data_IF_976109700336
#
_entry.id   IF_976109700336
#
_cell.length_a   1.000
_cell.length_b   1.000
_cell.length_c   1.000
_cell.angle_alpha   90.00
_cell.angle_beta   90.00
_cell.angle_gamma   90.00
#
_symmetry.space_group_name_H-M   'P 1'
#
loop_
_entity.id
_entity.type
_entity.pdbx_description
1 polymer ?
#
# COMPACT_ATOMS: atom_id res chain seq x y z
N UNK A 1 2.62 -4.80 -8.12
CA UNK A 1 3.17 -6.09 -7.30
C UNK A 1 2.44 -6.16 -6.35
N UNK A 2 1.61 -7.57 -6.03
CA UNK A 2 0.30 -7.90 -5.52
C UNK A 2 0.79 -8.54 -4.15
N UNK A 3 0.34 -7.79 -2.87
CA UNK A 3 0.87 -8.30 -1.83
C UNK A 3 -0.96 -8.25 -0.58
N UNK A 4 -0.94 -9.15 -0.02
CA UNK A 4 -2.05 -9.15 1.14
C UNK A 4 -0.76 -9.43 2.34
N UNK A 5 -1.48 -8.51 3.43
CA UNK A 5 -0.47 -8.78 4.83
C UNK A 5 1.06 -9.21 4.55
N UNK A 6 1.70 -8.53 3.42
CA UNK A 6 2.87 -8.47 3.30
C UNK A 6 3.43 -10.27 3.36
N UNK A 7 3.34 -11.04 3.97
CA UNK A 7 4.24 -12.55 3.62
C UNK A 7 3.12 -13.70 4.10
N UNK A 8 3.60 -14.64 4.15
CA UNK A 8 3.44 -15.86 4.68
C UNK A 8 3.77 -16.03 5.80
N UNK A 9 4.93 -15.54 6.14
CA UNK A 9 5.55 -15.41 7.64
C UNK A 9 4.79 -14.66 8.41
N UNK A 10 3.47 -13.70 8.67
CA UNK A 10 2.71 -12.71 8.97
C UNK A 10 1.51 -13.69 9.19
N UNK A 11 0.73 -14.03 7.91
CA UNK A 11 -0.60 -14.49 7.84
C UNK A 11 -0.83 -15.33 6.47
N UNK A 12 -0.94 -14.16 5.32
CA UNK A 12 -1.30 -14.78 4.03
C UNK A 12 -0.31 -15.69 3.06
N UNK A 13 -0.17 -14.76 1.96
CA UNK A 13 0.53 -15.18 1.63
C UNK A 13 1.76 -14.96 1.33
N UNK A 14 2.90 -14.95 0.50
CA UNK A 14 4.01 -14.27 0.29
C UNK A 14 3.71 -13.14 -1.01
N UNK A 15 3.57 -12.09 -0.47
CA UNK A 15 3.88 -10.76 -1.21
C UNK A 15 4.96 -10.21 -1.87
N UNK A 16 6.11 -10.17 0.41
CA UNK A 16 7.31 -10.19 -0.39
C UNK A 16 7.80 -11.61 -0.43
N UNK A 17 9.06 -11.90 -0.77
CA UNK A 17 9.39 -13.40 -0.65
C UNK A 17 9.78 -13.43 0.74
N UNK A 18 9.50 -14.74 1.23
CA UNK A 18 9.30 -14.99 3.04
C UNK A 18 11.21 -15.06 2.60
N UNK A 19 12.24 -15.14 2.27
CA UNK A 19 13.61 -15.33 2.47
C UNK A 19 14.05 -13.97 2.78
N UNK A 20 13.11 -12.44 2.44
CA UNK A 20 13.60 -11.50 2.57
C UNK A 20 13.38 -11.44 3.94
N UNK A 21 11.98 -11.29 4.19
CA UNK A 21 10.89 -11.04 5.60
C UNK A 21 12.09 -12.15 6.70
N UNK A 22 12.34 -13.28 6.58
CA UNK A 22 13.35 -14.32 7.81
C UNK A 22 14.85 -13.39 7.63
N UNK A 23 15.21 -12.34 6.99
CA UNK A 23 16.48 -11.70 7.33
C UNK A 23 16.03 -9.62 8.39
N UNK A 24 14.50 -9.91 8.83
CA UNK A 24 14.64 -8.61 9.33
C UNK A 24 14.85 -8.57 10.60
N UNK A 25 14.78 -7.85 11.35
CA UNK A 25 15.00 -8.24 13.33
C UNK A 25 13.38 -9.04 13.31
N UNK A 26 13.33 -9.55 14.42
CA UNK A 26 11.75 -9.62 15.05
C UNK A 26 11.02 -8.68 15.71
N UNK A 27 9.69 -8.62 15.66
CA UNK A 27 9.22 -7.54 16.56
C UNK A 27 8.94 -7.97 17.95
N UNK A 28 9.07 -6.72 18.91
CA UNK A 28 8.83 -7.08 20.30
C UNK A 28 7.56 -7.88 20.79
N UNK A 29 6.91 -7.79 19.96
CA UNK A 29 6.07 -8.80 19.73
C UNK A 29 5.37 -8.91 18.86
N UNK A 30 5.17 -10.29 18.83
CA UNK A 30 4.13 -10.28 16.98
C UNK A 30 2.64 -10.02 16.78
N UNK A 31 1.98 -9.58 18.25
CA UNK A 31 0.83 -9.41 18.07
C UNK A 31 0.39 -8.33 19.46
N UNK A 32 -0.04 -6.77 18.84
CA UNK A 32 -0.30 -6.14 19.65
C UNK A 32 -1.30 -6.27 20.89
N UNK A 33 -0.76 -6.00 21.97
CA UNK A 33 -1.69 -6.17 23.14
C UNK A 33 -3.79 -5.89 23.25
N UNK A 34 -4.49 -6.12 22.74
CA UNK A 34 -4.87 -7.87 23.44
C UNK A 34 -4.50 -8.87 22.43
N UNK A 35 -4.35 -8.97 21.67
CA UNK A 35 -3.93 -10.06 20.60
C UNK A 35 -3.07 -10.86 21.51
N UNK A 36 -3.00 -12.27 21.74
CA UNK A 36 -2.14 -13.04 21.64
C UNK A 36 -1.71 -14.55 20.76
N UNK A 37 -2.43 -14.23 19.58
CA UNK A 37 -2.03 -15.26 18.64
C UNK A 37 -2.43 -14.35 17.30
N UNK A 38 -2.50 -14.96 15.97
CA UNK A 38 -2.48 -14.59 14.52
C UNK A 38 -4.46 -14.61 14.70
N UNK A 39 -4.51 -13.61 14.03
CA UNK A 39 -6.43 -13.32 13.93
C UNK A 39 -6.82 -14.81 12.63
N UNK A 40 -7.91 -15.10 13.27
CA UNK A 40 -8.34 -16.43 11.91
C UNK A 40 -8.15 -16.20 10.55
N UNK A 41 -7.45 -17.13 9.63
CA UNK A 41 -7.45 -16.93 8.34
C UNK A 41 -8.35 -16.76 7.63
N UNK A 42 -10.00 -17.08 7.68
CA UNK A 42 -11.16 -15.93 7.65
C UNK A 42 -11.04 -14.30 7.56
N UNK A 43 -10.25 -13.94 8.77
CA UNK A 43 -9.92 -12.92 9.59
C UNK A 43 -8.67 -12.23 8.46
N UNK A 44 -8.08 -12.59 7.20
CA UNK A 44 -6.92 -12.12 7.17
C UNK A 44 -6.61 -10.31 7.52
N UNK A 45 -7.53 -9.69 6.80
CA UNK A 45 -7.49 -7.88 7.10
C UNK A 45 -6.92 -7.40 8.43
N UNK A 46 -6.92 -8.33 9.67
CA UNK A 46 -6.62 -8.27 10.73
C UNK A 46 -5.37 -8.25 10.61
N UNK A 47 -4.44 -9.66 10.08
CA UNK A 47 -3.41 -9.25 9.89
C UNK A 47 -2.33 -8.26 9.90
N UNK A 48 -3.02 -6.76 8.91
CA UNK A 48 -2.28 -6.06 9.23
C UNK A 48 -2.16 -4.91 10.18
N UNK A 49 -2.82 -5.29 11.58
CA UNK A 49 -2.98 -4.76 12.64
C UNK A 49 -2.00 -5.47 13.31
N UNK A 50 -1.39 -6.32 12.91
CA UNK A 50 -0.70 -6.93 13.99
C UNK A 50 0.81 -6.41 14.15
N UNK A 51 1.51 -6.19 15.12
CA UNK A 51 3.11 -5.99 15.03
C UNK A 51 4.05 -6.49 14.41
N UNK A 52 3.69 -8.04 14.14
CA UNK A 52 4.69 -8.41 12.99
C UNK A 52 4.08 -7.63 11.72
N UNK A 53 2.90 -7.77 11.16
CA UNK A 53 2.92 -6.93 10.01
C UNK A 53 3.28 -5.35 9.49
N UNK A 54 3.08 -4.79 11.03
CA UNK A 54 3.07 -3.70 11.04
C UNK A 54 5.15 -2.85 10.77
N UNK A 55 5.57 -3.79 11.72
CA UNK A 55 7.08 -4.15 11.61
C UNK A 55 7.73 -4.47 10.46
N UNK A 56 7.34 -5.43 9.59
CA UNK A 56 7.64 -5.81 8.74
C UNK A 56 7.84 -4.60 7.46
N UNK A 57 6.81 -4.01 7.50
CA UNK A 57 6.60 -3.20 6.37
C UNK A 57 7.62 -1.94 6.93
N UNK A 58 7.41 -1.62 7.92
CA UNK A 58 8.31 -0.88 8.36
C UNK A 58 10.13 -0.74 7.65
N UNK A 59 10.19 -2.10 7.85
CA UNK A 59 11.85 -2.94 7.85
C UNK A 59 11.80 -2.70 6.06
N UNK A 60 10.90 -3.17 5.72
CA UNK A 60 10.59 -3.11 4.03
C UNK A 60 11.27 -1.23 3.91
N UNK A 61 10.64 -0.53 4.65
CA UNK A 61 10.46 1.08 3.85
C UNK A 61 11.78 1.17 4.51
N UNK A 62 12.31 0.93 5.72
CA UNK A 62 13.81 1.03 6.18
C UNK A 62 15.15 0.89 5.59
N UNK A 63 14.73 -0.10 4.41
CA UNK A 63 15.45 -0.64 3.66
C UNK A 63 16.37 -1.77 4.58
N UNK A 64 15.70 -2.09 5.57
CA UNK A 64 16.22 -3.54 6.47
C UNK A 64 17.03 -4.37 5.79
N UNK A 65 17.75 -5.26 5.75
CA UNK A 65 18.84 -5.91 5.23
C UNK A 65 18.39 -6.16 3.28
N UNK A 66 18.44 -4.97 3.06
CA UNK A 66 18.51 -4.27 1.67
C UNK A 66 17.32 -4.61 0.85
N UNK A 67 16.25 -4.61 1.39
CA UNK A 67 14.86 -4.60 1.21
C UNK A 67 14.25 -3.59 -0.25
N UNK A 68 14.53 -2.54 0.00
CA UNK A 68 14.40 -1.75 -1.24
C UNK A 68 15.41 -1.73 -2.26
N UNK A 69 16.69 -2.20 -1.73
CA UNK A 69 17.36 -2.58 -3.39
C UNK A 69 17.41 -3.81 -3.71
N UNK A 70 16.50 -5.04 -2.96
CA UNK A 70 15.96 -6.23 -3.68
C UNK A 70 14.70 -5.40 -4.31
N UNK A 71 13.81 -5.07 -4.32
CA UNK A 71 12.53 -4.33 -4.66
C UNK A 71 13.08 -3.74 -5.83
N UNK A 72 14.09 -2.68 -5.99
CA UNK A 72 14.20 -2.23 -7.14
C UNK A 72 15.27 -2.78 -8.07
N UNK A 73 15.88 -4.25 -7.61
CA UNK A 73 16.46 -4.40 -8.57
C UNK A 73 15.26 -5.52 -9.76
N UNK A 74 14.00 -6.04 -8.99
CA UNK A 74 13.00 -6.64 -8.78
C UNK A 74 12.43 -5.69 -9.90
N UNK A 75 12.18 -4.56 -9.70
CA UNK A 75 11.41 -3.70 -10.21
C UNK A 75 12.20 -2.98 -11.78
N UNK A 76 13.66 -3.03 -11.85
CA UNK A 76 14.27 -3.04 -13.11
C UNK A 76 14.08 -4.10 -13.77
N UNK A 77 14.19 -5.64 -13.27
CA UNK A 77 13.96 -6.48 -14.32
C UNK A 77 12.67 -6.46 -14.92
N UNK A 78 11.80 -6.23 -14.23
CA UNK A 78 10.31 -6.24 -14.53
C UNK A 78 10.47 -5.01 -15.82
N UNK A 79 10.69 -3.80 -15.70
CA UNK A 79 10.83 -3.24 -16.86
C UNK A 79 12.40 -3.33 -17.86
N UNK A 80 12.92 -3.46 -17.84
CA UNK A 80 13.99 -4.08 -18.82
C UNK A 80 12.92 -4.98 -19.71
N UNK A 81 12.66 -6.16 -18.76
CA UNK A 81 11.61 -7.04 -19.53
C UNK A 81 10.51 -6.55 -21.00
N UNK A 82 9.87 -6.08 -19.90
CA UNK A 82 8.76 -5.63 -20.62
C UNK A 82 8.26 -4.14 -21.40
N UNK A 83 8.83 -2.99 -20.98
CA UNK A 83 9.35 -1.65 -21.62
C UNK A 83 9.02 -1.57 -22.65
N UNK A 84 9.32 -2.13 -23.93
CA UNK A 84 9.05 -2.13 -24.78
C UNK A 84 7.65 -2.31 -25.80
N UNK A 85 6.99 -3.38 -24.69
CA UNK A 85 5.97 -4.13 -25.09
C UNK A 85 4.59 -3.07 -25.15
N UNK A 86 3.56 -2.82 -26.07
CA UNK A 86 2.81 -2.08 -26.69
C UNK A 86 1.65 -2.09 -25.45
N UNK A 87 1.28 -3.51 -25.31
CA UNK A 87 0.31 -4.13 -24.50
C UNK A 87 0.54 -4.09 -23.15
N UNK A 88 1.62 -3.64 -22.40
CA UNK A 88 2.06 -3.62 -21.14
C UNK A 88 1.55 -2.01 -20.90
N UNK A 89 0.69 -1.50 -20.14
CA UNK A 89 0.23 0.14 -19.97
C UNK A 89 1.17 0.46 -18.82
N UNK A 90 1.59 -0.40 -18.19
CA UNK A 90 2.15 0.66 -16.79
C UNK A 90 2.91 -0.72 -15.72
N UNK A 91 3.35 -0.26 -14.86
CA UNK A 91 3.48 -1.12 -13.61
C UNK A 91 2.96 -0.02 -12.32
N UNK A 92 2.10 -1.15 -11.51
CA UNK A 92 2.11 -0.85 -10.18
C UNK A 92 2.96 -0.96 -9.23
N UNK A 93 3.32 0.16 -8.29
CA UNK A 93 4.84 -0.10 -8.10
C UNK A 93 4.36 -1.37 -6.35
N UNK A 94 3.40 -1.31 -6.05
CA UNK A 94 2.71 -1.99 -4.24
C UNK A 94 1.14 -2.05 -4.44
N UNK A 95 0.31 -2.90 -4.50
CA UNK A 95 -0.72 -3.13 -3.78
C UNK A 95 -1.11 -2.47 -2.37
N UNK A 96 -1.84 -1.78 -2.49
CA UNK A 96 -2.76 -1.25 -0.54
C UNK A 96 -1.23 -1.51 0.11
N UNK A 97 -0.19 -0.72 -0.04
CA UNK A 97 0.60 -0.70 1.27
C UNK A 97 0.62 -0.30 2.57
N UNK A 98 0.69 -0.58 3.43
CA UNK A 98 0.26 -0.94 4.71
C UNK A 98 1.51 0.77 5.10
N UNK A 99 0.84 1.40 6.34
CA UNK A 99 1.29 2.52 6.69
C UNK A 99 2.79 2.42 7.64
N UNK A 100 3.07 1.16 7.95
CA UNK A 100 4.63 0.62 8.69
C UNK A 100 4.17 0.77 10.06
N UNK A 101 4.92 1.23 10.81
CA UNK A 101 5.27 0.35 12.13
C UNK A 101 4.39 1.31 13.08
N UNK A 102 3.50 1.41 13.03
CA UNK A 102 2.29 2.23 13.66
C UNK A 102 2.45 2.42 15.71
N UNK A 103 3.09 1.24 16.01
CA UNK A 103 2.44 0.45 17.20
C UNK A 103 3.99 1.57 17.92
N UNK A 104 5.62 1.33 17.16
CA UNK A 104 6.07 2.22 17.86
C UNK A 104 6.21 3.67 17.20
N UNK A 105 5.72 4.04 16.30
CA UNK A 105 5.27 5.42 16.27
C UNK A 105 3.83 5.49 15.25
N UNK A 106 2.68 6.27 16.15
CA UNK A 106 1.48 6.04 16.24
C UNK A 106 1.01 6.74 15.12
N UNK A 107 1.59 8.14 14.95
CA UNK A 107 1.64 9.06 13.76
C UNK A 107 1.72 8.42 12.18
N UNK A 108 2.24 7.29 12.36
CA UNK A 108 1.96 6.87 11.10
C UNK A 108 0.79 5.95 10.50
N UNK A 109 -0.47 6.12 11.15
CA UNK A 109 -2.11 5.83 10.90
C UNK A 109 -2.53 7.27 10.21
N UNK A 110 -1.90 8.27 10.30
CA UNK A 110 -2.12 9.48 9.75
C UNK A 110 -1.43 9.61 8.01
N UNK A 111 -2.73 9.42 7.40
CA UNK A 111 -1.77 9.38 5.91
C UNK A 111 -0.75 9.74 5.05
N UNK A 112 -0.79 11.57 5.36
CA UNK A 112 -0.11 11.91 4.80
C UNK A 112 1.28 12.10 5.82
N UNK A 113 1.53 11.59 6.91
CA UNK A 113 2.32 10.80 7.46
C UNK A 113 3.42 9.75 6.69
N UNK A 114 2.75 8.74 6.63
CA UNK A 114 2.94 7.42 5.97
C UNK A 114 2.98 8.05 5.01
N UNK A 115 2.30 8.15 3.97
CA UNK A 115 2.84 8.65 2.47
C UNK A 115 3.98 9.83 2.35
N UNK A 116 4.87 10.34 3.21
CA UNK A 116 5.54 11.75 2.73
C UNK A 116 6.56 10.74 3.73
N UNK A 117 6.49 9.76 5.02
CA UNK A 117 7.39 9.47 5.63
C UNK A 117 8.26 8.17 4.74
N UNK A 118 7.30 7.40 4.69
CA UNK A 118 7.62 5.92 4.21
C UNK A 118 7.28 5.72 2.62
N UNK A 119 6.04 6.09 1.98
CA UNK A 119 5.79 5.30 0.10
C UNK A 119 6.56 6.34 -0.28
N UNK A 120 6.72 7.91 -0.12
CA UNK A 120 7.33 8.47 -1.08
C UNK A 120 8.76 8.04 -1.50
N UNK A 121 9.44 8.11 -0.20
CA UNK A 121 10.89 7.44 -1.05
C UNK A 121 11.13 6.23 -1.18
N UNK A 122 10.45 5.41 -0.77
CA UNK A 122 10.12 3.91 -1.80
C UNK A 122 10.26 4.47 -2.87
N UNK A 123 9.00 4.75 -3.73
CA UNK A 123 8.51 5.12 -4.73
C UNK A 123 9.52 5.81 -5.56
N UNK A 124 10.13 6.98 -4.84
CA UNK A 124 11.48 7.53 -5.73
C UNK A 124 12.29 6.13 -6.19
N UNK A 125 12.87 5.65 -5.13
CA UNK A 125 13.96 4.82 -5.60
C UNK A 125 13.60 3.68 -6.18
N UNK A 126 12.25 3.33 -6.63
CA UNK A 126 11.87 2.10 -7.28
C UNK A 126 11.62 2.80 -8.57
N UNK A 127 11.21 4.22 -9.29
CA UNK A 127 10.86 4.83 -10.17
C UNK A 127 12.54 4.88 -10.82
N UNK A 128 13.36 5.26 -10.13
CA UNK A 128 14.66 5.60 -10.40
C UNK A 128 15.07 4.13 -10.98
N UNK A 129 14.81 3.02 -10.15
CA UNK A 129 14.98 2.07 -10.71
C UNK A 129 14.51 1.50 -11.85
N UNK A 130 13.47 1.67 -12.39
CA UNK A 130 12.57 1.39 -13.17
C UNK A 130 13.12 2.68 -14.85
N UNK A 131 13.41 3.70 -14.03
CA UNK A 131 13.62 4.48 -15.65
C UNK A 131 14.78 4.50 -16.23
N UNK A 132 16.03 3.77 -15.09
CA UNK A 132 17.31 3.87 -15.50
C UNK A 132 17.12 2.57 -16.43
N UNK A 133 16.05 2.02 -17.15
CA UNK A 133 15.93 1.29 -18.49
C UNK A 133 14.81 1.43 -19.03
N UNK A 134 13.58 2.10 -18.52
CA UNK A 134 12.49 2.46 -19.08
C UNK A 134 12.10 3.86 -18.82
N UNK A 135 11.81 4.61 -19.50
CA UNK A 135 12.00 6.43 -19.61
C UNK A 135 10.09 5.89 -19.85
N UNK A 136 9.12 5.43 -20.15
CA UNK A 136 8.23 5.40 -21.05
C UNK A 136 6.82 5.08 -20.31
N UNK A 137 6.79 3.70 -19.65
CA UNK A 137 5.98 3.48 -19.19
C UNK A 137 5.81 3.55 -18.04
N UNK A 138 4.46 3.70 -18.36
CA UNK A 138 3.27 3.94 -16.83
C UNK A 138 3.97 3.62 -15.37
N UNK A 139 4.02 4.68 -14.80
CA UNK A 139 4.21 4.36 -13.36
C UNK A 139 3.02 4.54 -12.25
N UNK A 140 2.19 3.32 -12.09
CA UNK A 140 1.09 3.32 -11.03
C UNK A 140 1.59 3.18 -9.59
N UNK A 141 1.02 4.07 -8.87
CA UNK A 141 1.39 4.09 -7.40
C UNK A 141 0.07 4.61 -6.58
N UNK A 142 0.12 4.23 -5.38
CA UNK A 142 -0.66 4.11 -4.31
C UNK A 142 -0.39 4.63 -3.04
N UNK A 143 -1.50 5.55 -2.59
CA UNK A 143 -1.36 5.60 -0.88
C UNK A 143 -1.24 4.58 -0.33
N UNK A 144 -1.17 4.82 1.20
CA UNK A 144 -2.09 3.64 2.27
C UNK A 144 -3.71 3.92 1.43
N UNK A 145 -4.30 2.69 1.58
CA UNK A 145 -5.95 2.36 1.39
C UNK A 145 -6.74 3.51 1.37
N UNK A 146 -6.66 4.12 3.13
CA UNK A 146 -7.35 5.34 3.44
C UNK A 146 -6.64 6.63 3.43
N UNK A 147 -5.67 6.62 2.34
CA UNK A 147 -5.49 7.78 2.36
C UNK A 147 -5.69 8.99 1.37
N UNK A 148 -6.80 8.24 0.21
CA UNK A 148 -7.68 9.16 -0.47
C UNK A 148 -9.07 9.08 -0.21
N UNK A 149 -9.39 9.15 1.23
CA UNK A 149 -10.31 9.84 1.89
C UNK A 149 -10.72 11.46 2.47
N UNK A 150 -9.78 11.83 2.58
CA UNK A 150 -9.92 13.19 2.57
C UNK A 150 -8.30 14.15 2.15
N UNK A 151 -8.49 15.30 1.67
CA UNK A 151 -7.10 16.25 1.55
C UNK A 151 -6.53 17.00 2.78
N UNK A 152 -5.37 16.69 2.43
CA UNK A 152 -4.40 18.06 3.30
C UNK A 152 -3.14 17.03 3.58
N UNK A 153 -2.63 17.84 4.24
CA UNK A 153 -1.08 17.56 4.68
C UNK A 153 -1.19 15.86 5.96
N UNK A 154 -1.91 16.31 6.44
CA UNK A 154 -2.03 14.66 7.44
C UNK A 154 -2.76 13.94 7.28
N UNK A 155 -3.88 13.85 6.43
CA UNK A 155 -4.89 13.21 6.14
C UNK A 155 -5.04 12.70 4.65
N UNK A 156 -4.25 13.56 3.58
CA UNK A 156 -4.45 12.83 2.26
C UNK A 156 -3.29 11.82 2.32
N UNK A 157 -2.88 12.15 1.08
CA UNK A 157 -2.11 10.95 0.35
C UNK A 157 -0.33 11.32 0.99
N UNK A 158 -0.09 11.82 1.44
CA UNK A 158 1.52 12.18 1.90
C UNK A 158 2.36 12.61 0.60
N UNK A 159 2.30 12.65 -0.60
CA UNK A 159 2.89 12.77 -2.03
C UNK A 159 3.19 14.24 -2.16
N UNK A 160 4.28 14.84 -2.25
CA UNK A 160 4.46 16.29 -2.72
C UNK A 160 4.73 15.83 -3.95
N UNK A 161 5.24 14.97 -4.61
CA UNK A 161 5.45 14.83 -6.40
C UNK A 161 5.04 13.01 -6.55
N UNK A 162 5.19 12.93 -7.68
CA UNK A 162 5.12 11.99 -8.62
C UNK A 162 6.21 11.11 -8.09
N UNK A 163 6.19 9.59 -8.11
CA UNK A 163 7.63 8.72 -8.48
C UNK A 163 8.33 9.26 -9.40
N UNK A 164 9.78 9.49 -9.21
CA UNK A 164 10.24 10.22 -9.60
C UNK A 164 10.69 11.68 -9.71
N UNK A 165 9.71 12.53 -9.66
CA UNK A 165 9.45 14.11 -9.62
C UNK A 165 9.25 14.63 -11.10
N UNK A 166 8.88 15.74 -10.87
CA UNK A 166 8.11 16.10 -12.02
C UNK A 166 7.79 16.63 -13.26
N UNK A 167 8.89 15.47 -13.60
CA UNK A 167 9.92 15.42 -15.24
C UNK A 167 8.77 14.08 -15.55
N UNK A 168 8.32 13.66 -14.90
CA UNK A 168 7.37 12.33 -15.03
C UNK A 168 6.01 12.34 -14.53
N UNK A 169 5.49 13.46 -14.73
CA UNK A 169 3.90 13.98 -14.11
C UNK A 169 2.89 13.28 -15.11
N UNK A 170 3.32 13.00 -17.00
CA UNK A 170 2.89 12.70 -17.89
C UNK A 170 2.61 11.42 -17.90
N UNK A 171 3.51 10.64 -16.89
CA UNK A 171 3.25 8.97 -17.11
C UNK A 171 3.57 8.15 -15.62
N UNK A 172 3.18 8.92 -14.31
CA UNK A 172 2.98 8.77 -13.40
C UNK A 172 1.13 9.11 -13.11
N UNK A 173 0.56 7.99 -12.39
CA UNK A 173 -0.59 7.89 -12.55
C UNK A 173 -1.07 6.96 -11.13
N UNK A 174 -1.63 7.85 -9.73
CA UNK A 174 -2.43 7.45 -9.14
C UNK A 174 -3.60 6.50 -9.02
N UNK A 175 -2.81 5.28 -8.99
CA UNK A 175 -3.82 4.26 -8.47
C UNK A 175 -4.55 4.64 -6.57
N UNK A 176 -5.69 3.82 -7.13
CA UNK A 176 -6.34 3.87 -5.90
C UNK A 176 -7.70 2.75 -5.70
N UNK A 177 -7.97 2.61 -4.32
CA UNK A 177 -9.01 1.27 -4.07
C UNK A 177 -9.76 2.65 -3.60
N UNK A 178 -11.46 2.09 -4.13
CA UNK A 178 -12.38 2.18 -3.27
C UNK A 178 -13.20 1.44 -2.78
N UNK A 179 -13.07 1.45 -1.35
CA UNK A 179 -13.91 0.21 -0.68
C UNK A 179 -15.04 1.61 0.50
N UNK A 180 -16.26 1.19 -0.13
CA UNK A 180 -17.47 1.76 1.17
C UNK A 180 -16.99 0.77 2.46
N UNK A 181 -16.79 1.56 3.46
CA UNK A 181 -16.34 0.97 4.46
C UNK A 181 -17.31 0.47 5.40
N UNK A 182 -18.80 0.64 5.40
CA UNK A 182 -19.90 0.12 5.57
C UNK A 182 -20.00 -1.42 4.88
N UNK A 183 -19.80 -1.17 3.78
CA UNK A 183 -20.13 -2.53 3.00
C UNK A 183 -18.67 -3.31 3.56
N UNK A 184 -17.60 -3.12 3.91
CA UNK A 184 -16.30 -3.48 4.28
C UNK A 184 -16.89 -4.29 5.90
N UNK A 185 -17.60 -3.78 6.42
CA UNK A 185 -17.55 -3.94 7.66
C UNK A 185 -18.48 -4.89 8.01
N UNK A 186 -20.32 -4.69 7.08
CA UNK A 186 -21.07 -5.40 7.23
C UNK A 186 -21.28 -6.00 5.96
N UNK A 187 -21.22 -7.55 5.84
CA UNK A 187 -21.19 -8.18 4.76
C UNK A 187 -22.57 -8.20 4.44
N UNK A 188 -22.59 -7.50 2.79
CA UNK A 188 -24.01 -7.84 2.58
C UNK A 188 -24.88 -9.11 2.57
N UNK A 189 -26.01 -8.77 3.74
CA UNK A 189 -26.79 -10.09 3.71
C UNK A 189 -27.26 -11.13 2.63
N UNK A 190 -26.99 -12.37 2.68
CA UNK A 190 -27.25 -13.45 1.37
C UNK A 190 -28.05 -13.46 0.60
N UNK A 191 -29.22 -12.52 0.42
CA UNK A 191 -29.90 -11.56 -0.20
C UNK A 191 -29.61 -10.42 -1.26
N UNK A 192 -28.48 -10.21 -1.14
CA UNK A 192 -27.95 -9.10 -1.73
C UNK A 192 -28.20 -7.66 -1.62
N UNK A 193 -28.89 -7.60 -0.73
CA UNK A 193 -29.89 -5.93 -0.50
C UNK A 193 -29.04 -5.40 0.79
N UNK A 194 -28.73 -4.43 -0.29
CA UNK A 194 -27.86 -3.71 0.76
C UNK A 194 -28.85 -2.38 1.37
N UNK A 195 -29.26 -2.13 2.47
CA UNK A 195 -29.79 -0.97 2.93
C UNK A 195 -29.45 0.20 3.01
N UNK A 196 -30.86 0.56 2.45
CA UNK A 196 -30.71 2.14 1.96
C UNK A 196 -29.88 3.34 2.44
N UNK A 197 -29.51 3.02 3.82
CA UNK A 197 -28.76 3.97 4.19
C UNK A 197 -27.68 3.73 4.12
N UNK A 198 -26.94 2.73 4.12
CA UNK A 198 -25.25 2.39 3.26
C UNK A 198 -25.11 2.70 2.04
N UNK A 199 -26.31 2.69 1.18
CA UNK A 199 -25.97 2.34 0.01
C UNK A 199 -25.85 4.23 0.23
N UNK A 200 -26.52 5.13 0.42
CA UNK A 200 -26.57 6.84 0.12
C UNK A 200 -25.19 6.93 0.88
N UNK A 201 -24.85 6.41 1.70
CA UNK A 201 -23.80 6.78 2.82
C UNK A 201 -22.21 6.47 1.82
N UNK A 202 -22.30 5.25 0.80
CA UNK A 202 -21.65 4.36 -0.04
C UNK A 202 -21.42 5.92 -1.20
N UNK A 203 -22.55 5.89 -1.87
CA UNK A 203 -22.76 6.59 -3.08
C UNK A 203 -22.75 8.17 -3.16
N UNK A 204 -23.13 8.06 -2.31
CA UNK A 204 -23.66 9.93 -2.34
C UNK A 204 -22.79 10.56 -1.32
N UNK A 205 -21.85 10.32 -0.27
CA UNK A 205 -21.45 10.26 0.87
C UNK A 205 -19.88 9.85 0.39
N UNK A 206 -19.07 8.78 0.73
CA UNK A 206 -17.90 8.32 0.92
C UNK A 206 -17.26 8.21 -0.53
N UNK A 207 -18.03 7.60 -1.51
CA UNK A 207 -17.57 8.02 -2.98
C UNK A 207 -17.17 9.46 -3.29
N UNK A 208 -18.01 10.23 -3.32
CA UNK A 208 -17.62 11.61 -3.81
C UNK A 208 -16.78 12.19 -2.96
N UNK A 209 -16.55 12.18 -1.74
CA UNK A 209 -15.85 12.03 -0.85
C UNK A 209 -14.34 11.87 -1.44
N UNK A 210 -14.20 10.48 -1.83
CA UNK A 210 -12.65 10.12 -2.15
C UNK A 210 -12.27 10.53 -3.59
N UNK A 211 -13.73 10.35 -4.46
CA UNK A 211 -13.14 11.55 -5.75
C UNK A 211 -12.76 12.69 -5.75
N UNK A 212 -13.01 13.52 -5.28
CA UNK A 212 -12.84 15.20 -4.79
C UNK A 212 -11.82 15.48 -3.76
N UNK A 213 -11.09 14.12 -3.14
CA UNK A 213 -9.67 14.45 -2.49
C UNK A 213 -8.71 14.07 -3.29
N UNK A 214 -8.90 13.38 -4.78
CA UNK A 214 -7.72 13.13 -5.44
C UNK A 214 -7.87 13.77 -6.90
N UNK A 215 -8.54 14.82 -6.56
CA UNK A 215 -8.78 16.15 -7.96
C UNK A 215 -8.09 17.11 -7.68
#
# INVERSE_FOLDING_TARGET
MHQDVLSSRVQSYDGIPAWLYDKFPAPAHAYPWPLNSAPPVGDWFFGYITEACSHGFQCLYDNVSGAVESMSKFWRLVAKTFGGYSNVLGYELINEPWAGNYIANPFLILPGIAGSTNLQPLYDKLAKAIRSVDEKTLIFYEPVTWGVRLNGKYVGTGFTHVPGGDSYRDRSVLSYHYYCIVLSLDPVPGNGTIPIFERVLCDDIEGPAVFESVR
#
